data_IF_013817291706
#
_entry.id   IF_013817291706
#
_cell.length_a   1.000
_cell.length_b   1.000
_cell.length_c   1.000
_cell.angle_alpha   90.00
_cell.angle_beta   90.00
_cell.angle_gamma   90.00
#
_symmetry.space_group_name_H-M   'P 1'
#
loop_
_entity.id
_entity.type
_entity.pdbx_description
1 polymer ?
#
# COMPACT_ATOMS: atom_id res chain seq x y z
N UNK A 1 13.11 -6.92 2.01
CA UNK A 1 12.68 -8.60 2.58
C UNK A 1 12.09 -9.05 1.12
N UNK A 2 12.72 -10.42 1.20
CA UNK A 2 12.38 -10.87 0.08
C UNK A 2 11.06 -11.59 -0.09
N UNK A 3 10.47 -11.61 -1.44
CA UNK A 3 8.70 -11.79 -1.69
C UNK A 3 8.67 -12.92 -2.15
N UNK A 4 7.85 -14.02 -1.47
CA UNK A 4 7.66 -15.53 -1.50
C UNK A 4 6.82 -16.09 -2.79
N UNK A 5 6.01 -15.07 -3.31
CA UNK A 5 5.24 -15.32 -4.02
C UNK A 5 5.00 -14.48 -5.66
N UNK A 6 4.15 -15.02 -5.97
CA UNK A 6 4.36 -13.52 -7.89
C UNK A 6 5.15 -13.91 -8.88
N UNK A 7 5.82 -12.66 -9.10
CA UNK A 7 7.07 -12.72 -9.67
C UNK A 7 8.06 -12.89 -9.04
N UNK A 8 8.30 -12.55 -7.22
CA UNK A 8 9.24 -13.21 -6.75
C UNK A 8 10.42 -11.85 -6.18
N UNK A 9 11.44 -12.23 -6.07
CA UNK A 9 12.53 -10.78 -5.52
C UNK A 9 12.65 -9.91 -4.29
N UNK A 10 13.38 -8.91 -4.63
CA UNK A 10 12.40 -8.18 -3.46
C UNK A 10 12.14 -7.21 -3.13
N UNK A 11 11.27 -6.88 -2.08
CA UNK A 11 10.59 -5.64 -1.80
C UNK A 11 10.79 -3.93 -2.28
N UNK A 12 11.81 -4.00 -2.74
CA UNK A 12 12.39 -2.72 -3.21
C UNK A 12 12.44 -2.70 -5.06
N UNK A 13 12.37 -4.13 -5.70
CA UNK A 13 11.51 -4.15 -7.04
C UNK A 13 10.71 -3.99 -7.71
N UNK A 14 9.60 -3.54 -6.14
CA UNK A 14 8.34 -3.12 -6.73
C UNK A 14 7.73 -2.01 -6.14
N UNK A 15 6.90 -0.97 -6.83
CA UNK A 15 6.56 -0.24 -7.00
C UNK A 15 5.21 0.20 -5.75
N UNK A 16 4.90 0.69 -4.77
CA UNK A 16 4.36 0.24 -3.58
C UNK A 16 2.81 1.24 -4.34
N UNK A 17 1.83 0.69 -3.45
CA UNK A 17 -0.04 1.43 -3.83
C UNK A 17 -0.47 1.08 -2.90
N UNK A 18 -0.88 2.47 -2.17
CA UNK A 18 -1.82 1.94 -0.97
C UNK A 18 -3.46 1.71 -1.30
N UNK A 19 -3.92 0.82 -0.55
CA UNK A 19 -5.26 0.63 -0.64
C UNK A 19 -6.24 1.54 -0.12
N UNK A 20 -5.57 1.87 0.89
CA UNK A 20 -6.20 3.19 1.83
C UNK A 20 -6.04 4.92 1.49
N UNK A 21 -7.20 5.29 1.88
CA UNK A 21 -6.89 6.60 2.37
C UNK A 21 -6.21 7.38 3.22
N UNK A 22 -5.15 8.52 3.79
CA UNK A 22 -4.71 8.89 4.68
C UNK A 22 -3.89 7.95 5.38
N UNK A 23 -2.95 7.73 4.35
CA UNK A 23 -1.63 6.76 4.82
C UNK A 23 -0.57 7.28 5.96
N UNK A 24 0.19 6.81 7.37
CA UNK A 24 0.85 7.33 8.55
C UNK A 24 1.49 8.28 7.58
N UNK A 25 2.43 8.25 6.42
CA UNK A 25 3.38 9.05 5.71
C UNK A 25 2.55 10.28 5.77
N UNK A 26 1.61 10.23 5.02
CA UNK A 26 0.30 11.70 4.78
C UNK A 26 0.16 12.18 6.60
N UNK A 27 -0.01 12.01 7.48
CA UNK A 27 -0.28 12.06 8.43
C UNK A 27 1.25 13.33 9.03
N UNK A 28 2.22 12.35 9.24
CA UNK A 28 3.80 12.90 9.17
C UNK A 28 3.78 14.29 8.39
N UNK A 29 3.81 14.17 7.59
CA UNK A 29 4.07 15.31 6.20
C UNK A 29 2.85 16.55 6.82
N UNK A 30 1.65 16.00 6.86
CA UNK A 30 0.44 16.76 7.57
C UNK A 30 1.29 17.86 9.21
N UNK A 31 1.50 16.61 10.10
CA UNK A 31 1.98 17.30 11.08
C UNK A 31 3.48 17.85 10.67
N UNK A 32 3.73 18.17 10.53
CA UNK A 32 5.60 18.78 9.80
C UNK A 32 6.91 17.90 10.72
N UNK A 33 6.21 16.68 10.47
CA UNK A 33 7.11 16.12 11.09
C UNK A 33 8.37 15.21 10.33
N UNK A 34 8.24 15.28 9.27
CA UNK A 34 9.10 14.75 7.96
C UNK A 34 10.08 15.85 8.05
N UNK A 35 11.93 15.61 8.60
CA UNK A 35 12.99 16.65 8.43
C UNK A 35 13.27 16.35 7.39
N UNK A 36 13.46 18.18 6.73
CA UNK A 36 13.73 18.54 5.85
C UNK A 36 12.88 19.12 4.50
N UNK A 37 11.72 18.93 4.91
CA UNK A 37 10.17 18.81 4.10
C UNK A 37 8.96 19.91 5.07
N UNK A 38 9.01 20.94 4.31
CA UNK A 38 8.11 22.51 4.75
C UNK A 38 6.72 22.35 4.25
N UNK A 39 6.77 22.10 2.36
CA UNK A 39 6.07 22.34 1.72
C UNK A 39 4.57 21.19 2.58
N UNK A 40 4.07 20.67 3.00
CA UNK A 40 2.78 20.14 3.73
C UNK A 40 2.45 19.26 2.49
N UNK A 41 1.21 19.14 2.10
CA UNK A 41 0.23 18.23 1.83
C UNK A 41 0.13 18.68 0.28
N UNK A 42 0.35 19.85 -0.08
CA UNK A 42 -0.51 20.99 -1.41
C UNK A 42 0.05 20.60 -2.75
N UNK A 43 1.75 20.32 -2.44
CA UNK A 43 2.12 19.56 -3.89
C UNK A 43 2.19 18.40 -4.07
N UNK A 44 1.61 16.89 -3.38
CA UNK A 44 1.43 15.94 -3.52
C UNK A 44 -0.11 15.72 -4.84
N UNK A 45 0.37 14.75 -5.59
CA UNK A 45 -0.22 14.18 -6.57
C UNK A 45 0.00 12.75 -6.06
N UNK A 46 -0.91 12.29 -5.96
CA UNK A 46 -1.90 10.80 -6.13
C UNK A 46 -2.33 10.64 -7.41
N UNK A 47 -1.39 9.61 -7.96
CA UNK A 47 -1.53 8.36 -9.09
C UNK A 47 -2.84 7.50 -8.80
N UNK A 48 -3.66 6.85 -8.98
CA UNK A 48 -4.84 6.27 -8.43
C UNK A 48 -4.95 4.98 -9.83
N UNK A 49 -4.66 3.77 -9.51
CA UNK A 49 -5.40 2.49 -10.26
C UNK A 49 -6.23 1.76 -9.67
N UNK A 50 -6.61 0.66 -10.44
CA UNK A 50 -7.42 -0.49 -9.47
C UNK A 50 -6.64 -1.98 -9.38
N UNK A 51 -6.49 -2.73 -8.58
CA UNK A 51 -5.97 -3.79 -8.49
C UNK A 51 -6.37 -4.65 -9.82
N UNK A 52 -7.52 -4.71 -10.34
CA UNK A 52 -8.46 -5.09 -11.74
C UNK A 52 -7.60 -4.49 -12.54
N UNK A 53 -7.60 -3.56 -12.79
CA UNK A 53 -6.54 -2.60 -14.30
C UNK A 53 -4.58 -3.81 -13.97
N UNK A 54 -4.46 -3.57 -13.30
CA UNK A 54 -2.96 -3.76 -13.20
C UNK A 54 -3.11 -5.65 -13.80
N UNK A 55 -3.75 -6.36 -13.25
CA UNK A 55 -4.25 -7.94 -13.16
C UNK A 55 -4.27 -7.80 -15.03
N UNK A 56 -5.01 -6.97 -15.35
CA UNK A 56 -5.80 -7.56 -16.62
C UNK A 56 -4.81 -7.10 -17.63
N UNK A 57 -3.56 -6.01 -17.23
CA UNK A 57 -2.95 -6.01 -17.91
C UNK A 57 -1.62 -7.18 -18.32
N UNK A 58 -1.34 -8.16 -17.39
CA UNK A 58 -0.51 -9.27 -17.63
C UNK A 58 0.78 -8.45 -16.78
N UNK A 59 0.60 -7.09 -15.55
CA UNK A 59 1.29 -7.09 -14.82
C UNK A 59 1.96 -7.78 -13.88
N UNK A 60 2.84 -8.10 -12.97
CA UNK A 60 3.09 -8.63 -12.43
C UNK A 60 2.98 -7.99 -11.25
N UNK A 61 2.22 -8.67 -10.09
CA UNK A 61 1.77 -7.98 -8.61
C UNK A 61 1.96 -8.71 -7.25
N UNK A 62 2.03 -8.21 -6.07
CA UNK A 62 1.85 -8.48 -5.07
C UNK A 62 0.78 -7.41 -4.15
N UNK A 63 0.13 -8.60 -2.88
CA UNK A 63 -0.30 -7.21 -2.11
C UNK A 63 -0.18 -8.36 -1.23
N UNK A 64 -0.45 -7.50 0.38
CA UNK A 64 -0.29 -7.79 2.03
C UNK A 64 -1.15 -7.69 2.79
N UNK A 65 -2.00 -8.51 3.12
CA UNK A 65 -2.64 -8.08 4.38
C UNK A 65 -2.40 -7.33 5.21
N UNK A 66 -1.27 -6.71 5.77
CA UNK A 66 -0.78 -5.51 6.09
C UNK A 66 0.63 -5.21 5.85
N UNK A 67 1.25 -4.79 6.54
CA UNK A 67 2.74 -3.75 6.26
C UNK A 67 3.35 -4.79 6.11
N UNK A 68 4.50 -4.74 5.09
CA UNK A 68 5.36 -5.42 4.80
C UNK A 68 6.60 -5.68 5.51
N UNK A 69 6.80 -5.33 6.45
CA UNK A 69 7.95 -5.19 7.25
C UNK A 69 7.87 -5.68 8.81
N UNK A 70 6.28 -6.01 8.80
CA UNK A 70 6.08 -6.63 10.39
C UNK A 70 5.79 -8.46 10.02
N UNK A 71 6.83 -9.12 11.02
CA UNK A 71 6.89 -10.55 10.68
C UNK A 71 5.89 -11.91 10.97
N UNK A 72 4.76 -11.08 10.43
CA UNK A 72 3.28 -12.00 10.41
C UNK A 72 2.37 -11.18 9.07
N UNK A 73 3.26 -10.67 8.09
CA UNK A 73 2.72 -10.39 6.76
C UNK A 73 2.42 -11.44 5.82
N UNK A 74 1.31 -11.95 5.43
CA UNK A 74 1.49 -12.84 4.13
C UNK A 74 0.90 -12.16 2.99
N UNK A 75 1.23 -12.51 2.09
CA UNK A 75 1.71 -12.30 0.41
C UNK A 75 0.74 -13.04 -0.51
N UNK A 76 0.20 -12.07 -1.45
CA UNK A 76 -0.59 -12.91 -2.36
C UNK A 76 -0.41 -12.32 -3.06
N UNK A 77 -0.93 -13.33 -4.13
CA UNK A 77 -0.59 -12.44 -6.08
C UNK A 77 -1.64 -12.75 -6.84
N UNK A 78 -2.96 -13.34 -6.04
CA UNK A 78 -4.19 -13.63 -6.79
C UNK A 78 -5.30 -12.09 -6.61
N UNK A 79 -6.02 -11.91 -7.06
CA UNK A 79 -6.93 -11.06 -6.65
C UNK A 79 -8.42 -11.78 -6.19
N UNK A 80 -8.28 -12.85 -6.32
CA UNK A 80 -9.13 -14.08 -5.47
C UNK A 80 -8.97 -13.35 -4.25
N UNK A 81 -7.89 -13.40 -3.52
CA UNK A 81 -7.41 -13.17 -2.07
C UNK A 81 -7.39 -11.81 -1.55
N UNK A 82 -7.98 -11.01 -2.12
CA UNK A 82 -8.42 -9.54 -1.74
C UNK A 82 -9.22 -9.74 -0.11
N UNK A 83 -9.83 -10.36 -0.37
CA UNK A 83 -10.87 -10.89 0.90
C UNK A 83 -10.18 -10.94 2.23
N UNK A 84 -8.46 -11.42 2.29
CA UNK A 84 -7.45 -11.29 3.08
C UNK A 84 -7.28 -9.68 3.60
N UNK A 85 -7.82 -8.95 3.07
CA UNK A 85 -7.10 -7.65 3.12
C UNK A 85 -8.35 -7.03 4.12
N UNK A 86 -8.10 -6.82 5.15
CA UNK A 86 -8.66 -6.07 6.13
C UNK A 86 -9.68 -4.43 5.93
N UNK A 87 -10.77 -4.47 5.27
CA UNK A 87 -10.66 -3.48 4.43
C UNK A 87 -11.80 -2.32 5.22
N UNK A 88 -11.64 -2.89 5.90
CA UNK A 88 -12.64 -2.37 7.67
C UNK A 88 -11.79 -1.05 7.67
N UNK A 89 -10.32 -1.87 8.26
CA UNK A 89 -9.34 -0.97 8.76
C UNK A 89 -8.59 -0.19 7.70
N UNK A 90 -8.54 -0.73 6.54
CA UNK A 90 -7.86 0.11 5.46
C UNK A 90 -8.76 1.53 5.18
N UNK A 91 -9.80 1.63 5.31
CA UNK A 91 -10.77 2.66 5.19
C UNK A 91 -11.26 3.44 6.63
N UNK A 92 -10.54 3.17 7.74
CA UNK A 92 -10.94 3.87 8.74
C UNK A 92 -10.09 5.04 8.66
N UNK A 93 -10.14 6.35 9.39
CA UNK A 93 -9.74 7.69 9.16
C UNK A 93 -8.98 7.91 10.52
N UNK A 94 -9.75 7.41 11.56
CA UNK A 94 -8.79 7.38 12.95
C UNK A 94 -8.13 6.19 12.85
N UNK A 95 -7.19 6.07 13.33
CA UNK A 95 -6.61 4.82 14.04
C UNK A 95 -5.54 4.82 14.73
N UNK A 96 -5.70 4.53 16.19
CA UNK A 96 -5.01 4.39 17.06
C UNK A 96 -3.98 3.01 16.94
N UNK A 97 -3.33 2.49 17.92
CA UNK A 97 -2.44 1.07 18.17
C UNK A 97 -3.17 1.49 19.70
N UNK A 98 -3.70 0.60 20.36
CA UNK A 98 -4.35 -0.17 21.78
C UNK A 98 -3.63 -0.48 22.28
N UNK A 99 -3.56 -1.09 23.25
CA UNK A 99 -2.65 -2.07 24.42
C UNK A 99 -3.48 -3.07 23.50
N UNK A 100 -4.75 -3.59 23.54
CA UNK A 100 -5.03 -4.80 22.91
C UNK A 100 -5.04 -5.32 21.21
N UNK A 101 -4.38 -4.23 20.07
CA UNK A 101 -4.01 -4.51 18.77
C UNK A 101 -3.20 -3.44 18.44
N UNK A 102 -2.01 -3.91 18.59
CA UNK A 102 -0.85 -3.30 17.97
C UNK A 102 -0.42 -3.25 16.54
N UNK A 103 -1.97 -4.42 15.90
CA UNK A 103 -1.77 -4.38 14.30
C UNK A 103 -2.29 -3.88 13.76
N UNK A 104 -3.07 -2.70 14.35
CA UNK A 104 -4.18 -1.84 13.44
C UNK A 104 -3.52 -0.86 12.51
N UNK A 105 -2.14 -0.51 12.72
CA UNK A 105 -1.28 0.26 12.32
C UNK A 105 -0.66 -0.93 10.52
N UNK A 106 -0.36 -2.02 11.40
CA UNK A 106 0.27 -3.33 9.95
C UNK A 106 -0.50 -3.23 9.00
N UNK A 107 -2.26 -3.54 9.71
CA UNK A 107 -3.23 -4.09 8.71
C UNK A 107 -3.85 -2.57 8.05
N UNK A 108 -3.86 -1.38 8.48
CA UNK A 108 -3.74 0.02 7.59
C UNK A 108 -2.88 0.56 6.40
N UNK A 109 -1.56 -0.17 6.59
CA UNK A 109 -0.60 -0.20 6.05
C UNK A 109 -0.85 -1.34 4.67
N UNK A 110 -1.27 -2.27 4.68
CA UNK A 110 -1.68 -2.91 3.44
C UNK A 110 -1.56 -2.08 2.26
N UNK A 111 -0.68 -2.91 1.44
CA UNK A 111 0.04 -2.12 0.13
C UNK A 111 -0.48 -3.56 -1.04
N UNK A 112 -0.46 -2.73 -2.39
CA UNK A 112 -0.53 -3.38 -3.38
C UNK A 112 0.81 -3.14 -3.94
N UNK A 113 1.94 -4.06 -4.57
CA UNK A 113 2.99 -3.77 -5.08
C UNK A 113 2.71 -4.14 -6.31
N UNK A 114 3.80 -3.53 -7.62
CA UNK A 114 3.13 -3.52 -8.34
C UNK A 114 4.66 -3.56 -8.95
N UNK A 115 5.28 -5.01 -9.65
CA UNK A 115 6.65 -5.23 -10.06
C UNK A 115 6.99 -5.05 -11.06
N UNK A 116 8.63 -3.98 -10.70
CA UNK A 116 9.56 -3.52 -11.43
C UNK A 116 8.96 -2.12 -12.23
N UNK A 117 7.57 -2.11 -12.63
CA UNK A 117 7.27 -1.12 -13.57
C UNK A 117 6.01 -0.71 -13.43
N UNK A 118 4.97 -0.07 -13.04
CA UNK A 118 3.63 0.55 -13.70
C UNK A 118 3.72 1.55 -14.56
N UNK A 119 2.89 1.05 -16.04
CA UNK A 119 2.94 1.62 -17.28
C UNK A 119 2.07 2.81 -16.76
N UNK A 120 2.15 3.95 -17.19
CA UNK A 120 0.92 5.62 -17.22
C UNK A 120 -0.33 4.97 -17.45
N UNK A 121 -0.15 4.41 -18.72
CA UNK A 121 -1.66 3.62 -19.35
C UNK A 121 -2.27 3.17 -18.14
N UNK A 122 -1.65 2.24 -17.23
CA UNK A 122 -2.68 1.71 -16.43
C UNK A 122 -3.13 2.65 -15.16
N UNK A 123 -2.74 4.31 -15.14
CA UNK A 123 -3.22 4.53 -14.30
C UNK A 123 -4.52 5.24 -14.42
N UNK A 124 -5.37 5.34 -13.30
CA UNK A 124 -6.77 5.46 -13.74
C UNK A 124 -7.19 7.03 -13.80
N UNK A 125 -6.72 7.70 -12.93
CA UNK A 125 -6.85 9.26 -12.31
C UNK A 125 -5.75 9.77 -11.53
N UNK A 126 -5.96 11.17 -11.41
CA UNK A 126 -5.06 12.11 -10.63
C UNK A 126 -6.30 12.67 -9.87
N UNK A 127 -5.17 12.79 -8.44
CA UNK A 127 -6.42 13.34 -7.21
C UNK A 127 -5.51 14.25 -6.54
#
# INVERSE_FOLDING_TARGET
MHIPCGPGGFIHDYIPFYFGYLSPMLLQLHTGRVAGYAEGQTPIIYLKTTAQTIAQSGAGFVFSDGHGIAHYTEWFDTLDDLDKVDWEMVYQRYWSDNVDDMDRQRRKQAEFLVHRFCNWSLIRGIA
#
